data_IF_633110519210
#
_entry.id   IF_633110519210
#
_cell.length_a   1.000
_cell.length_b   1.000
_cell.length_c   1.000
_cell.angle_alpha   90.00
_cell.angle_beta   90.00
_cell.angle_gamma   90.00
#
_symmetry.space_group_name_H-M   'P 1'
#
loop_
_entity.id
_entity.type
_entity.pdbx_description
1 polymer ?
#
# COMPACT_ATOMS: atom_id res chain seq x y z
N UNK A 1 -1.62 1.56 20.97
CA UNK A 1 -0.96 2.47 21.46
C UNK A 1 0.64 2.55 21.67
N UNK A 2 0.47 1.87 22.65
CA UNK A 2 2.23 1.85 22.67
C UNK A 2 3.48 1.83 21.77
N UNK A 3 2.95 0.89 20.48
CA UNK A 3 3.60 0.30 19.74
C UNK A 3 3.70 1.97 18.54
N UNK A 4 2.26 2.57 18.25
CA UNK A 4 2.40 3.41 17.64
C UNK A 4 2.95 5.01 18.49
N UNK A 5 2.57 5.37 19.79
CA UNK A 5 3.31 6.17 20.23
C UNK A 5 4.87 5.98 20.33
N UNK A 6 5.46 4.74 20.52
CA UNK A 6 6.71 4.55 19.70
C UNK A 6 7.13 4.95 18.65
N UNK A 7 6.85 4.66 17.57
CA UNK A 7 7.44 4.92 16.41
C UNK A 7 7.38 6.39 16.10
N UNK A 8 6.14 6.99 16.55
CA UNK A 8 5.91 8.46 16.33
C UNK A 8 7.27 8.73 17.05
N UNK A 9 7.71 8.49 18.16
CA UNK A 9 8.64 8.81 18.83
C UNK A 9 10.14 8.65 18.26
N UNK A 10 10.34 7.71 17.55
CA UNK A 10 11.54 7.04 17.16
C UNK A 10 11.85 8.31 16.11
N UNK A 11 10.94 7.98 14.98
CA UNK A 11 10.62 8.77 13.86
C UNK A 11 10.91 10.09 13.62
N UNK A 12 10.08 11.34 14.67
CA UNK A 12 9.96 12.15 14.67
C UNK A 12 10.53 13.16 16.13
N UNK A 13 11.21 11.96 16.73
CA UNK A 13 12.15 12.70 18.41
C UNK A 13 11.05 13.67 18.92
N UNK A 14 11.39 14.83 19.39
CA UNK A 14 10.87 15.65 20.08
C UNK A 14 9.33 16.08 19.71
N UNK A 15 9.63 16.75 18.08
CA UNK A 15 8.45 16.85 17.63
C UNK A 15 7.23 15.76 17.56
N UNK A 16 7.28 14.11 18.02
CA UNK A 16 6.78 13.68 17.95
C UNK A 16 6.22 13.36 19.47
N UNK A 17 6.85 13.67 20.33
CA UNK A 17 6.54 13.58 21.62
C UNK A 17 5.46 14.60 21.96
N UNK A 18 5.97 15.89 21.54
CA UNK A 18 5.25 17.23 21.50
C UNK A 18 3.57 16.79 21.00
N UNK A 19 3.32 16.09 19.55
CA UNK A 19 2.41 16.46 19.01
C UNK A 19 1.84 15.03 19.69
N UNK A 20 1.88 14.33 20.13
CA UNK A 20 1.60 13.31 21.09
C UNK A 20 0.72 13.70 22.11
N UNK A 21 0.97 14.64 22.79
CA UNK A 21 0.67 15.38 23.62
C UNK A 21 -0.21 16.05 23.73
N UNK A 22 0.16 16.91 22.50
CA UNK A 22 -0.96 18.07 22.20
C UNK A 22 -2.51 17.35 21.22
N UNK A 23 -2.34 15.96 20.79
CA UNK A 23 -2.90 15.08 20.41
C UNK A 23 -4.52 15.39 21.07
N UNK A 24 -4.58 15.03 22.48
CA UNK A 24 -6.07 15.27 23.15
C UNK A 24 -6.95 16.44 22.46
N UNK A 25 -6.19 18.12 22.67
CA UNK A 25 -6.53 18.89 22.74
C UNK A 25 -7.15 18.99 20.93
N UNK A 26 -6.08 18.61 20.20
CA UNK A 26 -6.71 18.52 18.95
C UNK A 26 -7.73 17.79 18.20
N UNK A 27 -7.82 16.38 19.07
CA UNK A 27 -9.02 16.20 18.99
C UNK A 27 -10.23 16.65 19.16
N UNK A 28 -10.23 17.46 20.51
CA UNK A 28 -11.16 18.04 20.74
C UNK A 28 -11.83 19.50 19.85
N UNK A 29 -10.72 20.09 19.77
CA UNK A 29 -10.89 21.07 18.52
C UNK A 29 -11.42 20.43 17.31
N UNK A 30 -10.95 19.27 16.56
CA UNK A 30 -11.59 18.66 15.70
C UNK A 30 -12.74 18.38 15.62
N UNK A 31 -13.25 17.73 16.37
CA UNK A 31 -14.64 17.21 17.04
C UNK A 31 -15.48 18.76 17.17
N UNK A 32 -15.16 19.43 17.65
CA UNK A 32 -16.03 20.48 17.00
C UNK A 32 -16.06 21.38 16.20
N UNK A 33 -15.12 21.33 15.26
CA UNK A 33 -14.51 21.99 13.98
C UNK A 33 -15.71 21.37 13.09
N UNK A 34 -16.09 20.53 12.91
CA UNK A 34 -16.28 19.14 12.03
C UNK A 34 -17.68 18.47 12.50
N UNK A 35 -17.68 18.78 13.69
CA UNK A 35 -19.24 18.32 14.25
C UNK A 35 -18.84 16.93 14.34
N UNK A 36 -17.65 15.96 14.92
CA UNK A 36 -17.20 14.90 14.63
C UNK A 36 -17.90 14.60 16.45
N UNK A 37 -18.50 12.99 16.43
CA UNK A 37 -18.75 12.23 17.30
C UNK A 37 -18.59 11.03 17.52
N UNK A 38 -18.12 10.45 19.06
CA UNK A 38 -18.16 8.56 19.13
C UNK A 38 -16.46 8.28 18.47
N UNK A 39 -15.46 9.82 18.82
CA UNK A 39 -14.24 9.01 17.94
C UNK A 39 -13.17 8.05 18.65
N UNK A 40 -12.98 6.85 18.23
CA UNK A 40 -12.46 6.01 18.71
C UNK A 40 -11.04 5.48 18.15
N UNK A 41 -10.09 5.52 18.35
CA UNK A 41 -8.49 4.60 17.14
C UNK A 41 -9.04 3.33 17.18
N UNK A 42 -8.60 2.66 16.15
CA UNK A 42 -8.54 2.12 15.10
C UNK A 42 -7.67 1.12 15.83
N UNK A 43 -7.62 -0.40 16.54
CA UNK A 43 -6.60 -1.30 16.72
C UNK A 43 -5.69 -1.04 16.52
N UNK A 44 -5.11 -0.98 14.84
CA UNK A 44 -4.17 -1.17 14.43
C UNK A 44 -3.57 -0.30 13.62
N UNK A 45 -3.02 0.73 14.29
CA UNK A 45 -1.88 1.96 14.55
C UNK A 45 -0.81 1.64 14.17
N UNK A 46 -0.34 1.88 13.10
CA UNK A 46 1.69 2.11 13.24
C UNK A 46 1.91 3.46 13.33
N UNK A 47 1.89 4.28 11.95
CA UNK A 47 2.12 5.53 11.54
C UNK A 47 1.53 6.55 11.18
N UNK A 48 0.46 6.74 11.77
CA UNK A 48 -0.86 8.03 11.16
C UNK A 48 -1.86 7.08 12.81
N UNK A 49 -2.24 8.23 13.31
CA UNK A 49 -3.35 8.48 14.33
C UNK A 49 -4.66 8.42 13.71
N UNK A 50 -5.61 7.30 13.61
CA UNK A 50 -6.83 6.88 12.94
C UNK A 50 -7.87 6.90 13.78
N UNK A 51 -9.04 7.32 13.71
CA UNK A 51 -9.81 7.09 13.87
C UNK A 51 -11.17 7.03 13.44
N UNK A 52 -11.96 5.64 14.13
CA UNK A 52 -13.43 5.74 13.27
C UNK A 52 -14.48 6.20 14.46
N UNK A 53 -15.65 6.96 13.76
CA UNK A 53 -16.23 7.86 14.25
C UNK A 53 -17.97 8.27 13.45
N UNK A 54 -18.28 9.36 13.64
CA UNK A 54 -19.43 9.91 12.96
C UNK A 54 -19.37 11.20 13.02
N UNK A 55 -20.02 11.87 11.62
CA UNK A 55 -20.29 13.28 11.56
C UNK A 55 -22.27 13.20 11.53
N UNK A 56 -22.53 13.69 12.45
CA UNK A 56 -23.74 13.39 12.51
C UNK A 56 -24.70 11.36 12.36
N UNK A 57 -25.42 10.91 11.53
CA UNK A 57 -25.25 9.65 11.21
C UNK A 57 -24.13 9.54 10.39
N UNK A 58 -23.19 9.99 9.67
CA UNK A 58 -22.39 9.41 8.66
C UNK A 58 -21.59 8.57 9.38
N UNK A 59 -21.16 7.90 9.07
CA UNK A 59 -19.95 7.05 9.71
C UNK A 59 -18.48 7.58 8.77
N UNK A 60 -17.19 7.76 9.58
CA UNK A 60 -16.31 8.43 9.13
C UNK A 60 -14.83 8.12 9.81
N UNK A 61 -14.10 8.20 8.81
CA UNK A 61 -12.53 7.83 9.58
C UNK A 61 -11.52 9.17 9.20
N UNK A 62 -11.39 9.54 10.47
CA UNK A 62 -10.36 10.57 11.14
C UNK A 62 -8.80 10.15 10.81
N UNK A 63 -8.20 10.27 9.73
CA UNK A 63 -6.90 10.06 9.62
C UNK A 63 -5.84 11.23 10.07
N UNK A 64 -4.74 11.61 11.04
CA UNK A 64 -3.75 12.67 11.30
C UNK A 64 -2.60 11.71 11.24
N UNK A 65 -1.82 13.09 10.89
CA UNK A 65 -0.18 12.43 10.67
C UNK A 65 0.44 13.40 11.19
N UNK A 66 1.77 13.24 11.47
CA UNK A 66 3.13 13.89 11.21
C UNK A 66 3.68 13.95 10.04
N UNK A 67 3.51 12.80 8.89
CA UNK A 67 3.94 13.08 7.70
C UNK A 67 2.75 13.97 7.03
N UNK A 68 3.17 15.26 6.76
CA UNK A 68 2.27 16.46 6.42
C UNK A 68 2.24 16.11 4.81
N UNK A 69 3.36 15.74 3.95
CA UNK A 69 3.32 15.54 2.28
C UNK A 69 2.99 13.88 2.10
N UNK A 70 3.01 13.15 3.13
CA UNK A 70 2.46 11.65 2.56
C UNK A 70 0.96 11.89 2.89
N UNK A 71 0.14 12.35 3.92
CA UNK A 71 -0.91 12.62 4.13
C UNK A 71 -1.76 13.82 2.62
N UNK A 72 -1.01 14.51 2.13
CA UNK A 72 -1.29 15.39 1.21
C UNK A 72 -1.26 14.36 -0.21
N UNK A 73 -0.81 14.00 -0.03
CA UNK A 73 -0.59 12.72 -1.47
C UNK A 73 -1.62 11.72 -1.70
N UNK A 74 -1.94 11.33 -0.22
CA UNK A 74 -2.86 10.05 -0.40
C UNK A 74 -3.79 11.01 -0.78
N UNK A 75 -4.62 12.24 -0.20
CA UNK A 75 -5.45 12.97 -0.20
C UNK A 75 -5.40 13.16 -1.70
N UNK A 76 -4.62 13.49 -2.82
CA UNK A 76 -4.75 13.88 -3.78
C UNK A 76 -5.28 12.72 -4.79
N UNK A 77 -4.32 11.24 -4.24
CA UNK A 77 -4.64 10.25 -4.92
C UNK A 77 -6.09 9.93 -4.82
N UNK A 78 -6.22 9.50 -3.81
CA UNK A 78 -8.05 9.38 -3.19
C UNK A 78 -8.63 10.40 -3.79
N UNK A 79 -8.82 11.66 -4.15
CA UNK A 79 -9.36 12.27 -5.24
C UNK A 79 -9.07 12.15 -6.86
N UNK A 80 -7.52 11.90 -6.89
CA UNK A 80 -7.63 11.91 -8.02
C UNK A 80 -8.54 10.48 -8.90
N UNK A 81 -8.34 9.53 -7.85
CA UNK A 81 -9.44 8.01 -8.10
C UNK A 81 -11.19 7.87 -7.75
N UNK A 82 -11.26 9.64 -7.48
CA UNK A 82 -12.61 9.53 -7.37
C UNK A 82 -13.94 9.20 -9.01
N UNK A 83 -14.37 8.14 -7.86
CA UNK A 83 -15.64 7.20 -8.60
C UNK A 83 -14.77 5.81 -9.24
N UNK A 84 -13.67 5.41 -8.77
CA UNK A 84 -12.98 3.89 -8.98
C UNK A 84 -12.93 3.16 -8.25
N UNK A 85 -14.11 3.25 -7.05
CA UNK A 85 -13.49 2.58 -6.05
C UNK A 85 -12.91 2.80 -4.66
N UNK A 86 -12.59 3.62 -4.62
CA UNK A 86 -12.11 4.77 -3.33
C UNK A 86 -13.04 5.25 -2.19
N UNK A 87 -12.48 5.29 -1.28
CA UNK A 87 -13.27 6.07 0.15
C UNK A 87 -13.21 7.27 -0.59
N UNK A 88 -14.49 8.14 -0.30
CA UNK A 88 -14.67 9.21 -0.39
C UNK A 88 -13.59 10.46 0.43
N UNK A 89 -13.07 11.72 0.10
CA UNK A 89 -12.54 12.32 0.93
C UNK A 89 -13.42 13.52 1.50
N UNK A 90 -13.85 13.47 2.18
CA UNK A 90 -14.82 14.58 3.09
C UNK A 90 -14.15 16.40 3.14
N UNK A 91 -12.88 15.92 3.91
CA UNK A 91 -12.04 16.94 4.14
C UNK A 91 -10.20 17.14 4.16
N UNK A 92 -9.88 17.43 3.88
CA UNK A 92 -8.45 17.44 4.37
C UNK A 92 -7.80 18.60 4.67
N UNK A 93 -6.74 18.75 5.58
CA UNK A 93 -5.96 19.80 5.79
C UNK A 93 -5.08 19.33 6.14
N UNK A 94 -3.59 20.49 6.60
CA UNK A 94 -2.60 20.01 7.15
C UNK A 94 -2.60 18.36 8.07
N UNK A 95 -1.90 17.74 7.78
CA UNK A 95 -1.89 16.31 8.27
C UNK A 95 -3.16 15.72 9.18
N UNK A 96 -4.21 15.91 8.28
CA UNK A 96 -5.33 15.78 8.47
C UNK A 96 -6.30 15.36 7.47
N UNK A 97 -6.84 13.94 7.03
CA UNK A 97 -7.65 13.81 6.11
C UNK A 97 -9.01 13.03 7.18
N UNK A 98 -10.56 13.96 7.12
CA UNK A 98 -11.44 13.20 7.07
C UNK A 98 -12.12 12.19 5.90
N UNK A 99 -12.57 11.08 6.13
CA UNK A 99 -12.25 10.02 4.82
C UNK A 99 -14.11 9.32 5.06
N UNK A 100 -14.78 9.03 4.19
CA UNK A 100 -15.70 7.85 3.69
C UNK A 100 -15.37 6.76 5.00
N UNK A 101 -15.80 6.09 5.93
CA UNK A 101 -15.78 4.84 6.17
C UNK A 101 -16.23 3.31 5.27
N UNK A 102 -15.82 2.43 4.98
CA UNK A 102 -16.35 1.38 4.38
C UNK A 102 -16.94 0.60 5.62
N UNK A 103 -18.04 0.43 5.21
CA UNK A 103 -19.17 -0.25 6.07
C UNK A 103 -19.62 -1.72 5.33
N UNK A 104 -19.08 -3.29 6.01
CA UNK A 104 -18.96 -3.62 7.27
C UNK A 104 -17.23 -3.18 7.38
N UNK A 105 -16.51 -2.58 6.72
CA UNK A 105 -15.43 -2.25 6.27
C UNK A 105 -14.12 -3.78 6.50
N UNK A 106 -15.12 -4.87 5.97
CA UNK A 106 -14.33 -6.18 6.40
C UNK A 106 -13.22 -6.02 5.47
N UNK A 107 -11.85 -6.40 5.75
CA UNK A 107 -10.72 -6.57 4.99
C UNK A 107 -10.60 -7.42 4.03
N UNK A 108 -10.35 -7.48 3.00
CA UNK A 108 -10.14 -8.75 2.23
C UNK A 108 -8.73 -9.40 2.55
N UNK A 109 -7.76 -9.47 3.66
CA UNK A 109 -7.16 -10.22 4.18
C UNK A 109 -8.02 -11.36 4.72
N UNK A 110 -9.04 -11.34 5.36
CA UNK A 110 -10.06 -12.38 5.77
C UNK A 110 -10.15 -13.67 5.14
N UNK A 111 -9.87 -13.11 3.45
CA UNK A 111 -9.89 -13.96 2.64
C UNK A 111 -8.80 -15.09 2.19
N UNK A 112 -7.75 -14.88 3.24
CA UNK A 112 -6.74 -15.46 2.62
C UNK A 112 -6.37 -16.63 4.13
N UNK A 113 -6.07 -17.98 3.84
CA UNK A 113 -6.25 -18.15 2.60
C UNK A 113 -7.07 -19.06 1.82
N UNK A 114 -8.21 -19.29 2.04
CA UNK A 114 -9.30 -19.77 1.73
C UNK A 114 -9.69 -19.57 0.90
N UNK A 115 -9.78 -18.32 0.51
CA UNK A 115 -10.87 -17.80 -0.55
C UNK A 115 -9.65 -16.72 -1.39
N UNK A 116 -8.54 -17.31 -1.85
CA UNK A 116 -7.62 -16.82 -2.19
C UNK A 116 -7.97 -15.82 -3.86
N UNK A 117 -8.37 -16.96 -4.49
CA UNK A 117 -8.98 -16.97 -5.87
C UNK A 117 -10.01 -16.03 -5.99
N UNK A 118 -11.13 -16.12 -5.00
CA UNK A 118 -11.78 -14.03 -4.71
C UNK A 118 -11.06 -13.65 -4.45
N UNK A 119 -10.59 -13.20 -3.84
CA UNK A 119 -9.41 -12.04 -3.53
C UNK A 119 -8.52 -11.36 -4.64
N UNK A 120 -8.22 -12.76 -5.80
CA UNK A 120 -7.57 -12.19 -6.90
C UNK A 120 -8.63 -11.53 -7.79
N UNK A 121 -9.80 -11.48 -7.69
CA UNK A 121 -10.85 -11.79 -8.90
C UNK A 121 -11.13 -10.33 -8.31
N UNK A 122 -11.44 -10.11 -7.04
CA UNK A 122 -12.02 -9.14 -6.57
C UNK A 122 -10.74 -7.61 -6.48
N UNK A 123 -9.91 -7.83 -6.41
CA UNK A 123 -8.52 -7.09 -6.55
C UNK A 123 -8.28 -6.88 -8.23
N UNK A 124 -8.34 -8.05 -9.50
CA UNK A 124 -8.36 -7.40 -10.58
C UNK A 124 -9.33 -6.53 -10.92
N UNK A 125 -10.69 -6.50 -10.63
CA UNK A 125 -11.38 -5.39 -10.45
C UNK A 125 -11.30 -4.63 -10.48
N UNK A 126 -10.90 -4.19 -8.99
CA UNK A 126 -10.78 -2.96 -8.54
C UNK A 126 -9.94 -2.16 -9.07
N UNK A 127 -8.06 -2.95 -9.63
CA UNK A 127 -6.97 -2.61 -10.63
C UNK A 127 -7.85 -2.03 -11.66
N UNK A 128 -8.61 -2.84 -12.32
CA UNK A 128 -9.42 -2.23 -13.96
C UNK A 128 -9.89 -0.78 -13.53
N UNK A 129 -10.61 -0.79 -12.45
CA UNK A 129 -11.38 0.52 -12.18
C UNK A 129 -10.11 1.70 -11.90
N UNK A 130 -9.68 1.56 -10.88
CA UNK A 130 -8.67 2.53 -10.63
C UNK A 130 -7.61 2.87 -11.74
N UNK A 131 -7.48 1.86 -12.83
CA UNK A 131 -6.39 2.33 -13.82
C UNK A 131 -7.20 3.12 -14.94
N UNK A 132 -8.45 3.31 -14.98
CA UNK A 132 -9.27 4.17 -15.77
C UNK A 132 -9.24 5.60 -15.45
N UNK A 133 -8.69 6.02 -14.11
CA UNK A 133 -8.35 7.33 -13.80
C UNK A 133 -7.43 7.80 -14.61
N UNK A 134 -7.95 9.01 -14.81
CA UNK A 134 -6.60 9.89 -15.90
C UNK A 134 -5.41 10.49 -14.31
N UNK A 135 -4.21 10.77 -15.04
CA UNK A 135 -2.99 10.94 -14.19
C UNK A 135 -3.51 12.79 -14.05
N UNK A 136 -3.67 13.14 -12.94
CA UNK A 136 -4.60 14.63 -12.85
C UNK A 136 -3.11 15.61 -13.04
N UNK A 137 -3.40 16.28 -13.72
CA UNK A 137 -2.40 17.57 -14.17
C UNK A 137 -2.10 18.51 -13.17
N UNK A 138 -2.81 18.52 -11.56
CA UNK A 138 -3.15 19.26 -10.45
C UNK A 138 -2.37 18.97 -9.61
N UNK A 139 -2.13 17.25 -9.37
CA UNK A 139 -0.99 17.14 -8.48
C UNK A 139 0.04 16.41 -9.18
N UNK A 140 1.66 16.90 -9.28
CA UNK A 140 2.49 15.96 -9.16
C UNK A 140 2.99 14.73 -8.76
N UNK A 141 2.38 13.27 -9.04
CA UNK A 141 2.92 12.17 -7.95
C UNK A 141 4.06 11.95 -8.56
N UNK A 142 5.05 11.43 -7.83
CA UNK A 142 6.18 10.66 -7.71
C UNK A 142 6.40 9.50 -9.01
N UNK A 143 7.33 9.22 -9.83
CA UNK A 143 7.40 7.75 -11.08
C UNK A 143 7.89 7.07 -9.40
N UNK A 144 7.76 5.22 -9.97
CA UNK A 144 7.62 4.22 -9.65
C UNK A 144 9.36 4.45 -9.59
N UNK A 145 10.22 5.14 -10.77
CA UNK A 145 11.39 5.07 -11.12
C UNK A 145 12.33 5.53 -10.00
N UNK A 146 11.94 6.82 -9.27
CA UNK A 146 11.88 7.98 -8.22
C UNK A 146 12.19 6.95 -7.13
N UNK A 147 11.58 5.76 -7.10
CA UNK A 147 11.78 4.92 -5.42
C UNK A 147 12.47 3.78 -5.74
N UNK A 148 12.40 3.73 -6.97
CA UNK A 148 13.62 2.63 -7.26
C UNK A 148 15.15 3.25 -7.50
N UNK A 149 15.59 4.39 -7.44
CA UNK A 149 16.68 4.83 -6.92
C UNK A 149 17.33 4.32 -6.27
N UNK A 150 16.45 3.96 -4.30
CA UNK A 150 16.81 3.48 -3.63
C UNK A 150 17.93 2.22 -4.06
N UNK A 151 17.24 1.43 -4.67
CA UNK A 151 18.14 0.32 -5.35
C UNK A 151 19.69 0.57 -5.56
N UNK A 152 19.67 1.74 -5.73
CA UNK A 152 21.42 1.94 -6.02
C UNK A 152 22.55 2.82 -4.92
N UNK A 153 21.97 2.22 -3.81
CA UNK A 153 22.81 2.44 -2.95
C UNK A 153 23.92 1.48 -2.67
N UNK A 154 24.54 1.62 -1.65
CA UNK A 154 25.19 0.43 -1.35
C UNK A 154 24.76 0.11 0.23
N UNK A 155 24.61 -0.95 0.63
CA UNK A 155 23.63 -1.82 1.44
C UNK A 155 23.78 -2.76 1.76
N UNK A 156 23.52 -3.11 3.05
CA UNK A 156 23.94 -4.77 3.98
C UNK A 156 23.08 -5.86 2.72
N UNK A 157 22.79 -5.59 1.89
CA UNK A 157 22.20 -6.69 0.57
C UNK A 157 23.31 -7.09 -0.26
N UNK A 158 23.29 -8.72 -0.68
CA UNK A 158 24.30 -9.40 -1.38
C UNK A 158 24.66 -8.78 -2.68
N UNK A 159 25.47 -8.29 -3.09
CA UNK A 159 25.92 -7.59 -4.22
C UNK A 159 25.41 -8.18 -5.27
N UNK A 160 25.15 -9.88 -5.34
CA UNK A 160 24.71 -10.57 -6.77
C UNK A 160 23.16 -10.35 -6.54
N UNK A 161 22.51 -9.80 -5.54
CA UNK A 161 20.83 -9.71 -5.48
C UNK A 161 20.38 -8.05 -6.02
N UNK A 162 20.95 -7.05 -5.66
CA UNK A 162 21.61 -6.16 -5.95
C UNK A 162 21.72 -5.94 -7.42
N UNK A 163 22.31 -6.36 -7.74
CA UNK A 163 23.09 -6.01 -9.31
C UNK A 163 22.20 -6.48 -10.07
N UNK A 164 21.73 -8.26 -9.56
CA UNK A 164 20.14 -8.66 -10.75
C UNK A 164 19.02 -7.59 -10.19
N UNK A 165 18.55 -7.32 -9.34
CA UNK A 165 17.46 -6.50 -8.99
C UNK A 165 17.85 -5.08 -10.20
N UNK A 166 18.75 -4.16 -9.99
CA UNK A 166 19.04 -3.46 -11.25
C UNK A 166 18.91 -3.43 -12.54
N UNK A 167 19.79 -4.85 -12.85
CA UNK A 167 19.18 -4.81 -14.09
C UNK A 167 17.95 -5.34 -14.90
N UNK A 168 16.94 -6.06 -13.79
CA UNK A 168 16.08 -6.38 -14.21
C UNK A 168 14.95 -5.10 -14.28
N UNK A 169 15.53 -4.43 -13.21
CA UNK A 169 14.54 -2.62 -12.79
C UNK A 169 14.80 -1.99 -14.40
N UNK A 170 16.16 -1.97 -14.74
CA UNK A 170 16.44 -0.98 -15.77
C UNK A 170 15.78 -1.48 -17.05
N UNK A 171 15.60 -2.96 -17.71
CA UNK A 171 15.22 -2.94 -18.21
C UNK A 171 13.36 -3.15 -18.29
N UNK A 172 13.10 -3.40 -17.45
CA UNK A 172 11.71 -3.36 -17.15
C UNK A 172 11.13 -1.28 -17.31
N UNK A 173 11.60 -0.79 -16.51
CA UNK A 173 11.46 0.66 -16.70
C UNK A 173 12.05 0.93 -18.92
N UNK A 174 13.22 0.49 -19.01
CA UNK A 174 13.49 1.22 -20.37
C UNK A 174 12.12 0.25 -21.71
N UNK A 175 11.29 -0.79 -21.18
CA UNK A 175 10.70 -1.46 -21.84
C UNK A 175 8.82 -1.43 -21.86
N UNK A 176 8.89 0.19 -20.57
CA UNK A 176 7.33 -0.19 -20.38
C UNK A 176 6.88 1.17 -21.20
N UNK A 177 5.79 0.79 -21.58
CA UNK A 177 4.77 1.14 -22.50
C UNK A 177 3.81 2.12 -22.56
N UNK A 178 3.33 1.94 -21.12
CA UNK A 178 2.07 2.89 -20.75
C UNK A 178 2.07 3.19 -18.87
N UNK A 179 1.99 4.39 -18.49
CA UNK A 179 2.09 5.35 -17.20
C UNK A 179 0.43 5.09 -17.11
N UNK A 180 0.42 4.81 -15.80
CA UNK A 180 -1.16 4.86 -15.22
C UNK A 180 -0.71 5.75 -13.52
N UNK A 181 -1.70 6.09 -12.93
CA UNK A 181 -1.84 6.30 -12.08
C UNK A 181 -2.27 5.61 -10.95
N UNK A 182 -1.36 4.62 -10.33
CA UNK A 182 -1.28 3.89 -9.79
C UNK A 182 -1.61 4.05 -7.94
N UNK A 183 -2.43 3.15 -6.95
CA UNK A 183 -2.46 2.88 -6.08
C UNK A 183 -0.91 2.83 -4.99
N UNK A 184 -0.03 2.08 -5.38
CA UNK A 184 1.67 1.96 -4.98
C UNK A 184 1.56 1.22 -4.06
N UNK A 185 0.65 0.45 -3.14
CA UNK A 185 0.54 0.07 -1.94
C UNK A 185 -0.63 -0.94 -2.03
N UNK A 186 -1.57 -2.08 -2.83
CA UNK A 186 -2.40 -2.14 -2.97
C UNK A 186 -2.39 -3.77 -2.46
N UNK A 187 -2.22 -3.94 -1.56
CA UNK A 187 -2.64 -4.61 -0.50
C UNK A 187 -3.83 -5.52 0.29
N UNK A 188 -4.54 -6.32 0.08
CA UNK A 188 -5.44 -7.40 1.17
C UNK A 188 -6.17 -6.12 2.09
N UNK A 189 -5.29 -5.30 3.06
CA UNK A 189 -6.13 -4.78 4.02
C UNK A 189 -5.95 -3.15 3.35
N UNK A 190 -5.38 -2.92 2.64
CA UNK A 190 -6.03 -1.82 1.92
C UNK A 190 -7.32 -1.80 1.00
N UNK A 191 -8.12 -2.97 0.70
CA UNK A 191 -9.28 -3.26 0.12
C UNK A 191 -10.16 -3.74 0.80
N UNK A 192 -11.51 -2.88 1.33
CA UNK A 192 -12.15 -3.26 2.17
C UNK A 192 -14.13 -3.74 1.94
N UNK A 193 -14.44 -3.88 2.60
CA UNK A 193 -15.82 -4.57 1.93
C UNK A 193 -16.85 -3.10 2.41
N UNK A 194 -17.68 -2.83 1.04
CA UNK A 194 -18.60 -1.64 1.58
C UNK A 194 -19.99 -2.41 1.10
N UNK A 195 -20.74 -2.45 1.49
CA UNK A 195 -21.57 -3.77 1.33
C UNK A 195 -21.57 -4.36 0.14
N UNK A 196 -21.91 -4.87 -0.71
CA UNK A 196 -21.54 -5.60 -1.90
C UNK A 196 -20.97 -5.04 -2.60
N UNK A 197 -20.09 -4.18 -2.76
CA UNK A 197 -18.82 -3.42 -3.28
C UNK A 197 -17.82 -3.81 -2.39
N UNK A 198 -16.28 -3.12 -3.09
CA UNK A 198 -15.31 -2.83 -2.64
C UNK A 198 -14.72 -1.68 -3.00
N UNK A 199 -13.93 -1.14 -1.65
CA UNK A 199 -13.65 0.42 -1.66
C UNK A 199 -12.05 0.01 -1.23
N UNK A 200 -11.09 1.17 -1.88
CA UNK A 200 -9.57 0.98 -1.46
C UNK A 200 -9.12 2.39 -0.66
N UNK A 201 -8.40 1.99 0.33
CA UNK A 201 -7.89 2.97 0.91
C UNK A 201 -5.74 3.52 1.22
N UNK A 202 -5.56 4.30 2.34
CA UNK A 202 -4.29 4.34 1.90
C UNK A 202 -3.76 4.62 0.35
N UNK A 203 -4.04 4.96 -0.55
CA UNK A 203 -3.37 5.05 -1.85
C UNK A 203 -1.60 6.07 -1.98
N UNK A 204 -0.89 5.50 -1.75
CA UNK A 204 0.75 6.47 -1.81
C UNK A 204 0.50 6.98 -3.24
N UNK A 205 0.06 7.01 -4.32
CA UNK A 205 0.14 7.91 -5.50
C UNK A 205 1.10 7.95 -5.87
N UNK A 206 1.35 7.07 -7.33
CA UNK A 206 2.75 6.98 -7.41
C UNK A 206 2.50 6.68 -9.44
N UNK A 207 3.15 7.34 -10.34
CA UNK A 207 2.97 6.81 -11.68
C UNK A 207 3.43 5.68 -12.06
N UNK A 208 3.78 4.43 -12.58
CA UNK A 208 4.20 4.10 -13.36
C UNK A 208 3.38 2.91 -14.24
N UNK A 209 3.50 1.69 -14.61
CA UNK A 209 3.41 0.97 -15.42
C UNK A 209 2.46 0.14 -14.75
N UNK A 210 1.35 -0.45 -15.27
CA UNK A 210 0.29 -1.50 -14.68
C UNK A 210 0.59 -2.84 -14.14
N UNK A 211 1.90 -3.74 -14.44
CA UNK A 211 2.45 -4.55 -13.85
C UNK A 211 3.22 -4.38 -12.46
N UNK A 212 3.60 -3.37 -12.38
CA UNK A 212 3.77 -2.59 -10.36
C UNK A 212 2.79 -3.00 -9.90
N UNK A 213 1.33 -2.88 -10.32
CA UNK A 213 0.73 -2.40 -8.93
C UNK A 213 0.24 -3.92 -8.04
N UNK A 214 -0.11 -5.46 -8.71
CA UNK A 214 0.00 -6.62 -8.47
C UNK A 214 1.10 -6.91 -7.45
N UNK A 215 2.09 -6.64 -7.69
CA UNK A 215 3.36 -7.17 -6.73
C UNK A 215 2.72 -6.90 -5.23
N UNK A 216 2.51 -5.93 -5.11
CA UNK A 216 2.07 -5.54 -3.37
C UNK A 216 1.05 -6.91 -2.80
N UNK A 217 0.08 -6.66 -3.61
CA UNK A 217 -0.91 -8.24 -3.27
C UNK A 217 -0.31 -9.29 -3.18
N UNK A 218 0.92 -9.45 -4.15
CA UNK A 218 1.53 -11.34 -4.64
C UNK A 218 2.33 -11.30 -3.65
N UNK A 219 3.04 -10.27 -2.73
CA UNK A 219 3.62 -10.87 -1.35
C UNK A 219 2.97 -10.60 0.12
N UNK A 220 1.75 -10.36 -0.04
CA UNK A 220 1.20 -10.14 0.92
C UNK A 220 -0.28 -11.33 1.12
N UNK A 221 -0.91 -11.34 2.59
CA UNK A 221 -0.24 -10.97 4.01
C UNK A 221 1.18 -11.36 4.44
N UNK A 222 1.28 -10.30 4.96
CA UNK A 222 3.09 -10.26 5.61
C UNK A 222 2.49 -10.53 7.81
N UNK A 223 3.53 -11.23 7.70
CA UNK A 223 3.91 -12.46 7.21
C UNK A 223 3.31 -13.93 6.95
N UNK A 224 1.71 -14.09 6.91
CA UNK A 224 1.22 -15.00 7.18
C UNK A 224 1.52 -15.71 6.00
N UNK A 225 1.54 -15.14 4.59
CA UNK A 225 2.02 -15.72 3.53
C UNK A 225 3.47 -16.96 3.26
N UNK A 226 4.37 -16.42 3.48
CA UNK A 226 5.70 -17.36 3.40
C UNK A 226 5.42 -17.94 4.66
N UNK A 227 4.74 -18.19 5.82
CA UNK A 227 4.45 -19.19 6.67
C UNK A 227 3.80 -20.36 6.49
N UNK A 228 3.02 -20.58 5.43
CA UNK A 228 2.20 -21.24 4.79
C UNK A 228 2.64 -22.59 3.86
N UNK A 229 2.91 -23.34 4.27
CA UNK A 229 3.39 -24.88 3.52
C UNK A 229 3.10 -24.71 1.97
N UNK A 230 1.81 -24.31 1.60
CA UNK A 230 1.31 -23.97 0.07
C UNK A 230 2.34 -22.42 -0.68
N UNK A 231 2.83 -21.81 0.15
CA UNK A 231 3.27 -20.67 -0.80
C UNK A 231 3.84 -20.54 -1.85
N UNK A 232 4.45 -21.50 -2.39
CA UNK A 232 4.86 -21.21 -3.92
C UNK A 232 3.71 -21.38 -4.56
N UNK A 233 3.45 -22.26 -4.13
CA UNK A 233 1.77 -22.46 -5.30
C UNK A 233 0.22 -21.35 -5.46
N UNK A 234 0.24 -20.49 -4.08
CA UNK A 234 0.18 -19.44 -3.67
C UNK A 234 0.33 -18.32 -4.87
N UNK A 235 1.53 -18.41 -4.72
CA UNK A 235 2.29 -17.03 -5.30
C UNK A 235 2.11 -17.29 -6.70
N UNK A 236 2.83 -18.42 -7.53
CA UNK A 236 2.79 -18.40 -8.59
C UNK A 236 1.33 -18.82 -9.09
N UNK A 237 0.19 -18.92 -8.79
CA UNK A 237 -1.41 -18.78 -8.93
C UNK A 237 -2.24 -17.15 -8.91
N UNK A 238 -1.14 -16.48 -7.77
CA UNK A 238 -1.51 -15.25 -8.11
C UNK A 238 -1.30 -14.31 -9.55
N UNK A 239 0.31 -14.78 -9.40
CA UNK A 239 1.19 -14.11 -10.47
C UNK A 239 0.44 -14.59 -11.87
N UNK A 240 0.16 -15.90 -12.25
CA UNK A 240 -0.53 -16.45 -13.25
C UNK A 240 -2.01 -15.59 -13.75
N UNK A 241 -2.98 -16.56 -12.00
CA UNK A 241 -4.12 -15.43 -12.50
C UNK A 241 -4.16 -14.22 -12.89
N UNK A 242 -2.97 -13.10 -11.88
CA UNK A 242 -3.49 -11.80 -12.41
C UNK A 242 -3.01 -11.70 -13.96
N UNK A 243 -2.31 -12.16 -14.04
CA UNK A 243 -1.92 -12.16 -15.68
C UNK A 243 -2.64 -12.48 -16.89
N UNK A 244 -3.56 -13.50 -16.34
CA UNK A 244 -4.78 -13.33 -17.08
C UNK A 244 -5.70 -12.68 -17.11
N UNK A 245 -6.04 -12.10 -16.09
CA UNK A 245 -7.33 -11.40 -15.46
C UNK A 245 -6.95 -9.61 -16.37
N UNK A 246 -5.47 -9.12 -15.98
CA UNK A 246 -5.01 -7.88 -16.60
C UNK A 246 -4.78 -7.78 -17.90
N UNK A 247 -4.53 -9.01 -18.79
CA UNK A 247 -4.01 -9.27 -19.87
C UNK A 247 -2.45 -8.24 -19.50
N UNK A 248 -1.56 -9.74 -18.58
CA UNK A 248 -0.52 -8.53 -18.34
C UNK A 248 0.46 -10.00 -19.13
N UNK A 249 1.45 -9.83 -19.20
CA UNK A 249 3.05 -10.70 -18.86
C UNK A 249 3.17 -11.32 -17.73
N UNK A 250 2.80 -12.35 -17.42
CA UNK A 250 2.95 -12.94 -16.18
C UNK A 250 4.91 -13.17 -15.59
N UNK A 251 6.13 -12.92 -16.56
CA UNK A 251 7.17 -13.12 -16.41
C UNK A 251 7.55 -11.79 -16.13
N UNK A 252 6.60 -10.77 -16.59
CA UNK A 252 6.91 -9.43 -16.38
C UNK A 252 6.40 -8.85 -14.69
N UNK A 253 4.80 -9.36 -14.37
CA UNK A 253 4.50 -9.37 -13.02
C UNK A 253 5.54 -9.84 -12.00
N UNK A 254 6.35 -11.19 -12.47
CA UNK A 254 7.47 -11.96 -11.89
C UNK A 254 8.69 -11.16 -11.23
N UNK A 255 8.76 -10.87 -12.72
CA UNK A 255 10.29 -9.61 -12.34
C UNK A 255 10.10 -8.22 -11.46
N UNK A 256 8.44 -7.70 -11.16
CA UNK A 256 8.10 -6.34 -10.42
C UNK A 256 8.03 -7.12 -9.22
N UNK A 257 7.60 -8.30 -8.83
CA UNK A 257 7.71 -8.94 -7.79
C UNK A 257 9.15 -8.86 -7.19
N UNK A 258 9.88 -9.76 -7.86
CA UNK A 258 11.58 -9.56 -7.13
C UNK A 258 11.87 -8.45 -6.71
N UNK A 259 11.79 -7.01 -7.97
CA UNK A 259 12.20 -6.19 -7.68
C UNK A 259 11.33 -5.32 -6.49
N UNK A 260 10.56 -5.43 -6.59
CA UNK A 260 9.65 -4.60 -5.20
C UNK A 260 10.23 -5.67 -3.70
N UNK A 261 10.26 -7.16 -4.19
CA UNK A 261 10.68 -7.44 -2.95
C UNK A 261 12.16 -6.98 -2.28
N UNK A 262 13.22 -6.62 -3.15
CA UNK A 262 14.66 -6.21 -3.32
C UNK A 262 14.44 -4.21 -2.87
N UNK A 263 13.33 -3.89 -3.43
CA UNK A 263 13.16 -2.50 -2.78
C UNK A 263 12.36 -2.68 -1.59
N UNK A 264 11.68 -3.38 -1.01
CA UNK A 264 11.31 -3.41 0.49
C UNK A 264 12.06 -3.53 1.55
N UNK A 265 13.07 -4.45 0.79
CA UNK A 265 14.31 -5.28 2.08
C UNK A 265 15.25 -3.90 2.36
N UNK A 266 15.52 -2.98 0.93
CA UNK A 266 15.95 -1.74 1.03
C UNK A 266 15.17 -0.55 2.26
N UNK A 267 14.50 -0.42 2.04
CA UNK A 267 13.69 0.23 3.02
C UNK A 267 13.55 -0.34 4.38
N UNK A 268 13.67 -1.49 4.51
CA UNK A 268 13.20 -2.30 6.01
C UNK A 268 14.92 -1.97 6.43
N UNK A 269 16.22 -1.86 5.76
CA UNK A 269 17.10 -1.52 6.38
C UNK A 269 17.48 -0.13 6.70
N UNK A 270 17.00 0.81 5.82
CA UNK A 270 17.08 2.42 6.25
C UNK A 270 16.21 2.75 7.05
N UNK A 271 14.80 2.54 7.26
CA UNK A 271 13.65 2.57 8.68
C UNK A 271 14.61 1.70 9.67
N UNK A 272 15.52 0.96 9.95
CA UNK A 272 15.73 0.35 10.87
C UNK A 272 14.66 -0.85 11.15
N UNK A 273 14.00 -1.16 10.30
CA UNK A 273 12.96 -1.94 10.86
C UNK A 273 13.45 -3.72 10.54
N UNK A 274 12.76 -4.58 11.15
CA UNK A 274 13.32 -6.16 10.45
C UNK A 274 13.14 -6.40 8.88
N UNK A 275 13.95 -6.65 8.62
CA UNK A 275 14.01 -7.27 7.59
C UNK A 275 14.16 -8.14 6.82
N UNK A 276 14.00 -9.10 7.79
CA UNK A 276 13.92 -10.61 7.81
C UNK A 276 13.22 -11.44 6.53
N UNK A 277 11.99 -10.74 6.97
CA UNK A 277 10.45 -11.86 5.62
C UNK A 277 10.72 -10.88 4.20
N UNK A 278 11.50 -9.86 3.90
CA UNK A 278 11.74 -9.25 2.94
C UNK A 278 13.25 -9.83 2.24
N UNK A 279 14.15 -10.23 3.10
CA UNK A 279 14.93 -11.42 2.87
C UNK A 279 14.62 -13.00 2.52
N UNK A 280 13.71 -13.12 3.27
CA UNK A 280 13.29 -14.44 2.79
C UNK A 280 12.19 -14.76 1.30
N UNK A 281 11.60 -13.38 1.12
CA UNK A 281 10.98 -13.14 0.33
C UNK A 281 11.57 -13.17 -1.12
N UNK A 282 13.06 -12.11 -1.32
CA UNK A 282 13.35 -12.26 -2.27
C UNK A 282 14.44 -13.48 -2.71
N UNK A 283 14.66 -14.19 -1.59
CA UNK A 283 15.36 -15.91 -1.59
C UNK A 283 14.36 -16.74 -2.34
N UNK A 284 13.05 -16.73 -2.15
CA UNK A 284 11.75 -17.52 -2.57
C UNK A 284 11.94 -17.07 -4.19
N UNK A 285 12.03 -15.52 -4.50
CA UNK A 285 11.75 -15.47 -5.93
C UNK A 285 13.29 -15.43 -6.69
N UNK A 286 14.64 -15.69 -5.84
CA UNK A 286 15.84 -16.29 -6.89
C UNK A 286 15.41 -18.08 -6.48
N UNK A 287 15.15 -18.71 -6.20
CA UNK A 287 14.73 -20.24 -6.39
C UNK A 287 13.64 -20.37 -7.20
N UNK A 288 12.73 -19.73 -7.61
CA UNK A 288 11.84 -20.08 -8.40
C UNK A 288 11.97 -19.16 -9.76
N UNK A 289 12.70 -19.29 -10.73
CA UNK A 289 13.30 -18.03 -11.71
C UNK A 289 12.36 -18.43 -12.43
N UNK A 290 11.38 -18.96 -12.79
CA UNK A 290 10.25 -19.10 -14.02
C UNK A 290 9.20 -19.41 -13.96
N UNK A 291 8.12 -18.95 -14.20
CA UNK A 291 6.77 -19.23 -14.07
C UNK A 291 5.99 -20.14 -15.42
N UNK A 292 7.13 -19.96 -16.76
CA UNK A 292 6.87 -20.29 -17.59
C UNK A 292 6.81 -22.19 -17.92
N UNK A 293 7.71 -22.44 -16.78
CA UNK A 293 7.94 -23.82 -16.94
C UNK A 293 7.53 -25.34 -15.83
N UNK A 294 6.39 -24.91 -15.70
CA UNK A 294 5.38 -25.49 -15.14
C UNK A 294 3.60 -25.51 -15.41
#
# INVERSE_FOLDING_TARGET
MKTFEQNIIDLYGDKGRQWLGDLPNLLTQLAKTYGLSNLKPVSNLSYNYVLSGFQGPQPIILKLGLDVDGIKREAAALMAFEGSGVVQVFSENTGLLLLECAVPGVSLKSYFPEKDDEAINITAQVIKRLHKAPIPSTHIFPHIKDWLEALDGDLEIPVQILQKAREIRDLLLKTAMLDVLLHGDLHHDNILQHGDDWLVIDPKGVIGEPPYEVAAFIRNPMPELLTHDDAPNIIHNRITRFAELLELPSQRIFDWCFVQAVLSWVWAIEDGCDDTYFKHLTEFFERYTDVSSR
#
